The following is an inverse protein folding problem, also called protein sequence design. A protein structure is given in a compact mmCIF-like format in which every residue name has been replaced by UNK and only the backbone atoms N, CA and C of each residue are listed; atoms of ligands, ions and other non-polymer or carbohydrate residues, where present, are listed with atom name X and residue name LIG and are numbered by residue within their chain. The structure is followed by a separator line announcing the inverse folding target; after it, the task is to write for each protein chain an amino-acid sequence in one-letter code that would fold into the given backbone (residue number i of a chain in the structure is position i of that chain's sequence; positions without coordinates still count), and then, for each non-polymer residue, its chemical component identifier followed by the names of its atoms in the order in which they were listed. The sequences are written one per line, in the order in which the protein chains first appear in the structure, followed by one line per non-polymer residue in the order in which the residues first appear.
data_IF_426557520737
#
_entry.id   IF_426557520737
#
_cell.length_a   1.000
_cell.length_b   1.000
_cell.length_c   1.000
_cell.angle_alpha   90.00
_cell.angle_beta   90.00
_cell.angle_gamma   90.00
#
_symmetry.space_group_name_H-M   'P 1'
#
loop_
_entity.id
_entity.type
_entity.pdbx_description
1 polymer ?
#
# COMPACT_ATOMS: atom_id res chain seq x y z
N UNK A 1 -10.08 22.60 9.92
CA UNK A 1 -8.92 23.10 9.56
C UNK A 1 -8.31 24.14 8.20
N UNK A 2 -7.53 25.05 8.69
CA UNK A 2 -6.68 25.75 7.51
C UNK A 2 -5.81 25.24 6.86
N UNK A 3 -6.11 24.79 5.38
CA UNK A 3 -4.85 24.05 4.59
C UNK A 3 -3.87 24.50 5.18
N UNK A 4 -2.93 25.59 5.02
CA UNK A 4 -1.99 26.06 5.98
C UNK A 4 -1.04 25.06 7.01
N UNK A 5 -2.47 24.81 7.99
CA UNK A 5 -2.28 24.57 9.14
C UNK A 5 -1.91 22.79 8.77
N UNK A 6 -3.16 22.01 8.22
CA UNK A 6 -2.70 21.14 7.73
C UNK A 6 -1.25 20.23 6.90
N UNK A 7 -0.91 21.37 6.21
CA UNK A 7 0.08 21.17 5.25
C UNK A 7 1.24 21.01 6.82
N UNK A 8 1.68 21.80 6.82
CA UNK A 8 2.33 21.87 7.92
C UNK A 8 2.39 20.70 9.09
N UNK A 9 1.21 20.45 9.55
CA UNK A 9 1.08 19.54 10.44
C UNK A 9 1.58 17.58 9.71
N UNK A 10 1.26 18.12 7.98
CA UNK A 10 2.03 16.64 7.21
C UNK A 10 3.28 16.80 7.45
N UNK A 11 3.83 17.95 6.66
CA UNK A 11 5.31 18.15 6.74
C UNK A 11 6.49 17.74 7.60
N UNK A 12 6.05 18.27 8.96
CA UNK A 12 6.45 17.76 10.52
C UNK A 12 6.09 16.39 10.99
N UNK A 13 5.23 15.60 10.50
CA UNK A 13 4.76 14.40 10.53
C UNK A 13 5.71 13.64 9.44
N UNK A 14 5.97 13.83 7.94
CA UNK A 14 6.67 13.18 7.47
C UNK A 14 8.54 13.29 8.10
N UNK A 15 8.56 14.89 8.54
CA UNK A 15 10.18 14.98 9.08
C UNK A 15 10.77 13.97 10.17
N UNK A 16 9.49 13.83 10.91
CA UNK A 16 9.24 13.06 12.46
C UNK A 16 9.56 11.36 11.48
N UNK A 17 9.10 10.91 10.97
CA UNK A 17 9.02 9.50 9.53
C UNK A 17 10.58 9.74 9.33
N UNK A 18 11.13 10.39 8.61
CA UNK A 18 12.33 10.79 8.00
C UNK A 18 13.74 10.60 9.26
N UNK A 19 13.18 11.42 10.23
CA UNK A 19 14.20 11.07 11.92
C UNK A 19 14.05 10.18 12.23
N UNK A 20 13.76 9.03 12.00
CA UNK A 20 13.10 7.58 12.41
C UNK A 20 12.42 7.56 13.61
N UNK A 21 11.67 8.77 14.05
CA UNK A 21 11.03 9.55 15.10
C UNK A 21 9.48 8.63 14.88
N UNK A 22 9.23 7.17 14.39
CA UNK A 22 8.06 6.20 13.91
C UNK A 22 6.52 6.88 15.15
N UNK A 23 6.66 6.63 16.41
CA UNK A 23 5.76 7.23 17.47
C UNK A 23 5.45 8.71 17.13
N UNK A 24 6.67 9.67 16.76
CA UNK A 24 5.72 11.18 16.59
C UNK A 24 5.22 11.27 15.29
N UNK A 25 5.63 10.59 14.63
CA UNK A 25 5.04 10.13 12.77
C UNK A 25 3.65 10.23 12.94
N UNK A 26 3.44 8.88 13.09
CA UNK A 26 2.13 8.19 14.22
C UNK A 26 0.99 8.95 14.64
N UNK A 27 1.30 9.86 15.64
CA UNK A 27 0.68 10.45 16.46
C UNK A 27 0.09 11.68 15.34
N UNK A 28 1.13 12.22 15.02
CA UNK A 28 1.05 13.85 14.05
C UNK A 28 -0.63 13.18 13.13
N UNK A 29 0.23 12.42 12.35
CA UNK A 29 -0.73 11.44 11.47
C UNK A 29 -2.43 11.36 11.81
N UNK A 30 -2.18 10.78 13.08
CA UNK A 30 -3.59 10.24 13.56
C UNK A 30 -4.49 11.21 13.93
N UNK A 31 -3.55 12.06 14.78
CA UNK A 31 -4.01 13.29 15.11
C UNK A 31 -4.96 14.51 14.50
N UNK A 32 -4.32 13.97 12.82
CA UNK A 32 -4.92 14.42 10.99
C UNK A 32 -5.87 13.87 10.97
N UNK A 33 -5.83 12.03 11.26
CA UNK A 33 -7.06 11.72 10.55
C UNK A 33 -8.25 11.87 11.72
N UNK A 34 -8.12 12.09 12.72
CA UNK A 34 -8.99 12.25 13.87
C UNK A 34 -9.73 13.99 13.81
N UNK A 35 -9.37 14.92 12.78
CA UNK A 35 -9.36 16.37 12.65
C UNK A 35 -10.44 16.31 11.70
N UNK A 36 -10.99 17.57 11.23
CA UNK A 36 -12.14 17.98 10.09
C UNK A 36 -11.55 18.33 8.99
N UNK A 37 -10.54 16.84 8.86
CA UNK A 37 -10.12 17.64 7.26
C UNK A 37 -10.76 16.12 6.31
N UNK A 38 -10.65 16.41 4.75
CA UNK A 38 -11.77 15.66 3.89
C UNK A 38 -11.19 14.33 3.79
N UNK A 39 -12.31 13.55 3.27
CA UNK A 39 -12.19 12.28 3.16
C UNK A 39 -10.63 11.36 2.68
N UNK A 40 -10.06 12.14 1.10
CA UNK A 40 -9.17 12.07 0.77
C UNK A 40 -7.82 12.77 1.49
N UNK A 41 -7.92 13.54 2.57
CA UNK A 41 -6.80 14.28 2.59
C UNK A 41 -6.62 13.07 4.12
N UNK A 42 -7.74 12.56 4.86
CA UNK A 42 -7.50 11.26 5.58
C UNK A 42 -7.44 9.58 4.79
N UNK A 43 -7.80 9.76 3.56
CA UNK A 43 -6.64 8.41 3.02
C UNK A 43 -5.20 8.80 3.06
N UNK A 44 -4.71 10.02 2.37
CA UNK A 44 -3.58 10.07 2.64
C UNK A 44 -2.99 10.12 3.88
N UNK A 45 -2.98 10.68 4.91
CA UNK A 45 -3.07 10.18 6.16
C UNK A 45 -2.55 8.74 6.75
N UNK A 46 -3.84 7.81 6.25
CA UNK A 46 -4.08 6.49 6.20
C UNK A 46 -2.50 5.69 4.99
N UNK A 47 -2.34 6.09 4.23
CA UNK A 47 -1.37 5.93 3.86
C UNK A 47 0.01 5.99 4.87
N UNK A 48 0.32 7.36 4.73
CA UNK A 48 1.36 7.69 5.90
C UNK A 48 1.53 6.92 6.87
N UNK A 49 0.32 6.65 7.61
CA UNK A 49 0.52 5.91 8.71
C UNK A 49 1.07 4.01 8.63
N UNK A 50 0.16 3.86 6.86
CA UNK A 50 0.44 2.72 6.41
C UNK A 50 2.04 2.28 6.22
N UNK A 51 2.78 3.26 5.72
CA UNK A 51 4.16 3.12 5.59
C UNK A 51 4.79 3.29 6.82
N UNK A 52 4.55 3.78 8.05
CA UNK A 52 4.85 3.89 8.97
C UNK A 52 4.93 2.76 9.91
N UNK A 53 4.14 1.43 9.85
CA UNK A 53 3.93 0.62 9.89
C UNK A 53 4.35 -0.29 9.48
N UNK A 54 4.69 -0.28 7.73
CA UNK A 54 5.47 -0.68 7.17
C UNK A 54 6.97 -1.21 7.97
N UNK A 55 7.29 0.40 7.99
CA UNK A 55 9.11 0.52 8.53
C UNK A 55 9.06 -0.34 9.88
N UNK A 56 8.04 -0.56 10.40
CA UNK A 56 8.00 -1.14 11.84
C UNK A 56 8.01 -2.26 12.14
N UNK A 57 7.63 -3.24 10.66
CA UNK A 57 7.12 -4.39 10.26
C UNK A 57 6.11 -4.99 11.01
N UNK A 58 4.82 -3.47 11.11
CA UNK A 58 3.65 -4.05 11.89
C UNK A 58 2.82 -4.95 10.30
N UNK A 59 2.86 -5.81 10.01
CA UNK A 59 1.86 -6.14 8.63
C UNK A 59 0.42 -5.76 9.04
N UNK A 60 -0.31 -6.10 10.30
CA UNK A 60 -1.56 -6.05 10.43
C UNK A 60 -2.13 -4.56 10.52
N UNK A 61 -1.47 -3.84 10.97
CA UNK A 61 -1.69 -2.18 10.99
C UNK A 61 -1.71 -1.98 9.86
N UNK A 62 -0.74 -2.57 9.09
CA UNK A 62 -0.42 -1.49 7.70
C UNK A 62 -1.51 -1.99 6.77
N UNK A 63 -2.02 -3.46 6.94
CA UNK A 63 -2.80 -3.79 5.70
C UNK A 63 -4.25 -3.31 6.34
N UNK A 64 -4.75 -2.96 7.56
CA UNK A 64 -5.54 -2.40 7.90
C UNK A 64 -5.84 -0.57 8.01
N UNK A 65 -4.50 -0.04 7.35
CA UNK A 65 -4.92 1.19 7.06
C UNK A 65 -4.77 1.40 5.55
N UNK A 66 -4.37 0.28 4.68
CA UNK A 66 -4.00 0.51 3.16
C UNK A 66 -5.97 0.03 2.82
N UNK A 67 -6.62 -0.49 4.28
CA UNK A 67 -8.09 -1.12 3.68
C UNK A 67 -9.01 0.31 3.75
N UNK A 68 -8.62 1.26 4.81
CA UNK A 68 -9.31 2.07 5.35
C UNK A 68 -9.18 3.42 4.15
N UNK A 69 -7.77 3.26 3.83
CA UNK A 69 -7.65 4.69 2.71
C UNK A 69 -8.54 3.75 1.48
N UNK A 70 -8.80 2.74 0.90
CA UNK A 70 -9.32 2.19 0.05
C UNK A 70 -10.31 3.05 0.02
N UNK A 71 -11.14 2.48 1.51
CA UNK A 71 -12.37 2.99 1.71
C UNK A 71 -13.05 3.90 1.56
N UNK A 72 -12.29 5.20 1.58
CA UNK A 72 -12.11 6.58 1.41
C UNK A 72 -12.19 7.19 0.05
N UNK A 73 -11.32 6.84 -0.28
CA UNK A 73 -11.03 7.28 -2.00
C UNK A 73 -12.06 6.26 -3.18
N UNK A 74 -12.51 5.57 -2.49
CA UNK A 74 -13.47 4.80 -3.52
C UNK A 74 -14.82 5.70 -3.75
N UNK A 75 -15.46 6.43 -2.74
CA UNK A 75 -16.34 7.13 -2.40
C UNK A 75 -16.32 8.40 -3.14
N UNK A 76 -14.56 8.65 -4.05
CA UNK A 76 -14.79 9.49 -4.44
C UNK A 76 -14.03 9.64 -6.38
N UNK A 77 -13.84 7.91 -6.32
CA UNK A 77 -13.56 7.15 -7.80
C UNK A 77 -11.82 7.56 -7.58
N UNK A 78 -11.38 7.72 -6.55
CA UNK A 78 -9.60 7.77 -6.74
C UNK A 78 -9.32 6.35 -6.16
N UNK A 79 -8.29 5.60 -6.76
CA UNK A 79 -7.84 4.39 -6.24
C UNK A 79 -6.14 4.30 -6.56
N UNK A 80 -5.49 5.09 -5.40
CA UNK A 80 -4.19 5.45 -5.58
C UNK A 80 -4.09 4.45 -4.18
N UNK A 81 -4.64 4.54 -3.07
CA UNK A 81 -4.14 3.68 -2.24
C UNK A 81 -4.67 2.08 -2.40
N UNK A 82 -5.65 1.50 -3.70
CA UNK A 82 -5.95 0.32 -4.09
C UNK A 82 -4.56 -0.13 -4.72
N UNK A 83 -3.57 0.95 -5.69
CA UNK A 83 -1.93 1.09 -6.16
C UNK A 83 -0.90 0.26 -5.14
N UNK A 84 -1.48 1.54 -3.84
CA UNK A 84 -0.41 1.43 -2.98
C UNK A 84 -0.61 -0.11 -2.13
N UNK A 85 -1.46 -0.48 -2.12
CA UNK A 85 -2.17 -1.85 -1.32
C UNK A 85 -1.29 -3.07 -2.77
N UNK A 86 -2.17 -3.10 -3.47
CA UNK A 86 -1.50 -3.83 -4.82
C UNK A 86 -0.18 -3.95 -4.80
N UNK A 87 0.73 -3.33 -4.52
CA UNK A 87 2.56 -3.30 -4.82
C UNK A 87 3.25 -3.70 -3.32
N UNK A 88 2.54 -3.07 -2.25
CA UNK A 88 2.48 -3.76 -0.63
C UNK A 88 2.35 -5.09 -0.34
N UNK A 89 1.20 -5.61 -1.02
CA UNK A 89 0.86 -6.94 -1.52
C UNK A 89 2.17 -7.70 -1.82
N UNK A 90 2.67 -7.36 -3.29
CA UNK A 90 3.68 -7.47 -3.76
C UNK A 90 5.10 -8.41 -2.92
N UNK A 91 5.57 -6.57 -2.26
CA UNK A 91 6.66 -6.93 -1.32
C UNK A 91 6.53 -7.76 -0.34
N UNK A 92 5.27 -8.43 0.15
CA UNK A 92 5.11 -9.14 1.17
C UNK A 92 5.29 -10.61 0.81
N UNK A 93 5.20 -10.75 -0.21
CA UNK A 93 5.28 -12.24 -1.02
C UNK A 93 3.82 -12.73 -1.05
N UNK A 94 2.95 -11.73 -1.51
CA UNK A 94 1.40 -12.13 -1.65
C UNK A 94 0.95 -11.81 -3.17
N UNK A 95 1.83 -12.33 -3.83
CA UNK A 95 1.55 -11.64 -5.36
C UNK A 95 -0.18 -11.95 -5.96
N UNK A 96 -0.80 -13.20 -5.60
CA UNK A 96 -2.23 -13.57 -6.00
C UNK A 96 -2.82 -12.59 -5.03
N UNK A 97 -3.02 -11.90 -4.21
CA UNK A 97 -3.66 -10.87 -3.41
C UNK A 97 -3.47 -9.56 -4.02
N UNK A 98 -2.18 -9.03 -4.50
CA UNK A 98 -2.46 -8.07 -5.37
C UNK A 98 -2.38 -7.89 -6.63
N UNK A 99 -2.41 -8.91 -7.59
CA UNK A 99 -3.09 -9.47 -8.63
C UNK A 99 -4.79 -8.76 -8.64
N UNK A 100 -5.74 -9.58 -7.71
CA UNK A 100 -6.86 -9.40 -7.07
C UNK A 100 -7.17 -8.10 -6.82
N UNK A 101 -6.38 -7.10 -6.44
CA UNK A 101 -6.90 -5.81 -6.26
C UNK A 101 -6.50 -5.43 -7.82
N UNK A 102 -5.25 -5.30 -8.38
CA UNK A 102 -5.07 -4.72 -9.72
C UNK A 102 -6.44 -5.47 -11.05
N UNK A 103 -6.82 -6.44 -10.83
CA UNK A 103 -8.17 -6.60 -11.92
C UNK A 103 -9.52 -6.56 -11.48
N UNK A 104 -9.52 -6.37 -9.75
CA UNK A 104 -10.43 -5.58 -9.42
C UNK A 104 -10.49 -3.22 -9.98
N UNK A 105 -9.36 -3.39 -10.20
CA UNK A 105 -8.81 -2.14 -10.29
C UNK A 105 -9.63 -1.76 -11.77
N UNK A 106 -8.68 -2.61 -12.63
CA UNK A 106 -8.91 -3.00 -13.97
C UNK A 106 -10.41 -2.28 -14.40
N UNK A 107 -12.00 -3.27 -13.80
CA UNK A 107 -12.76 -3.44 -13.84
C UNK A 107 -13.29 -1.98 -13.44
N UNK A 108 -13.35 -1.26 -12.99
CA UNK A 108 -13.58 -0.25 -12.46
C UNK A 108 -13.84 0.87 -13.95
N UNK A 109 -15.17 1.37 -13.92
CA UNK A 109 -15.13 2.08 -15.13
C UNK A 109 -14.70 3.80 -14.88
N UNK A 110 -14.49 3.75 -13.94
CA UNK A 110 -14.08 5.41 -13.65
C UNK A 110 -12.48 5.68 -13.35
N UNK A 111 -11.45 4.60 -14.08
CA UNK A 111 -10.31 4.11 -14.28
C UNK A 111 -9.87 4.77 -15.38
N UNK A 112 -9.18 6.13 -15.49
CA UNK A 112 -8.97 6.54 -16.96
C UNK A 112 -7.87 5.40 -17.99
N UNK A 113 -8.07 5.62 -19.08
CA UNK A 113 -7.22 5.16 -20.14
C UNK A 113 -5.64 4.64 -19.80
N UNK A 114 -5.04 5.71 -19.71
CA UNK A 114 -3.66 5.29 -19.24
C UNK A 114 -3.57 4.62 -18.17
N UNK A 115 -4.65 4.50 -16.81
CA UNK A 115 -4.05 4.24 -15.74
C UNK A 115 -4.41 2.29 -16.11
N UNK A 116 -5.78 2.23 -16.63
CA UNK A 116 -5.88 0.98 -17.04
C UNK A 116 -4.71 0.40 -17.78
N UNK A 117 -3.67 1.39 -18.82
CA UNK A 117 -2.92 0.58 -19.43
C UNK A 117 -1.37 0.34 -18.19
N UNK A 118 -0.84 1.34 -17.29
CA UNK A 118 -0.71 0.84 -16.36
C UNK A 118 -0.76 -0.24 -15.44
N UNK A 119 -1.94 -0.51 -15.16
CA UNK A 119 -2.58 -1.92 -14.24
C UNK A 119 -2.71 -2.86 -15.14
N UNK A 120 -2.62 -3.37 -16.64
CA UNK A 120 -2.84 -4.13 -17.34
C UNK A 120 -1.36 -4.93 -17.42
N UNK A 121 -0.43 -3.64 -17.77
CA UNK A 121 0.84 -4.28 -17.40
C UNK A 121 1.26 -4.83 -16.17
N UNK A 122 1.57 -4.24 -14.88
CA UNK A 122 1.26 -5.10 -13.73
C UNK A 122 0.84 -6.29 -13.20
N UNK A 123 -0.71 -6.13 -14.46
CA UNK A 123 -1.35 -7.50 -14.09
C UNK A 123 -0.60 -8.73 -14.46
N UNK A 124 0.24 -8.11 -16.39
CA UNK A 124 0.57 -9.38 -17.21
C UNK A 124 1.91 -10.23 -16.31
N UNK A 125 2.98 -8.70 -15.85
CA UNK A 125 4.07 -9.02 -15.14
C UNK A 125 4.06 -10.02 -13.51
N UNK A 126 2.80 -9.67 -13.12
CA UNK A 126 2.38 -10.52 -12.04
C UNK A 126 1.84 -12.10 -12.22
N UNK A 127 1.30 -11.82 -13.13
CA UNK A 127 0.83 -13.39 -13.96
C UNK A 127 1.97 -13.90 -14.17
N UNK A 128 3.26 -13.28 -15.22
CA UNK A 128 4.13 -14.27 -15.32
C UNK A 128 4.62 -14.21 -14.45
N UNK A 129 5.55 -13.76 -13.27
CA UNK A 129 5.86 -13.88 -11.98
C UNK A 129 5.19 -15.33 -11.26
N UNK A 130 3.56 -15.27 -10.74
CA UNK A 130 3.25 -16.61 -10.20
C UNK A 130 3.05 -18.16 -10.72
N UNK A 131 3.34 -17.55 -12.50
CA UNK A 131 3.23 -18.76 -13.23
C UNK A 131 5.03 -18.97 -13.33
N UNK A 132 6.14 -19.08 -12.74
CA UNK A 132 6.96 -19.19 -12.73
C UNK A 132 7.65 -20.77 -12.27
N UNK A 133 7.74 -21.50 -13.24
CA UNK A 133 8.06 -22.71 -12.11
C UNK A 133 9.26 -22.74 -11.58
N UNK A 134 8.80 -23.23 -10.12
CA UNK A 134 9.62 -23.15 -8.88
C UNK A 134 10.65 -24.42 -9.26
N UNK A 135 11.83 -23.86 -10.56
CA UNK A 135 12.77 -25.14 -9.93
C UNK A 135 13.54 -25.67 -9.21
N UNK A 136 12.92 -26.64 -8.51
CA UNK A 136 13.34 -27.02 -7.24
C UNK A 136 14.32 -28.07 -7.71
N UNK A 137 15.78 -27.99 -7.40
CA UNK A 137 16.78 -28.40 -7.98
C UNK A 137 16.52 -29.79 -7.96
N UNK A 138 16.53 -30.74 -8.72
CA UNK A 138 16.56 -31.60 -8.87
C UNK A 138 18.38 -32.49 -8.38
N UNK A 139 18.60 -32.31 -7.64
CA UNK A 139 19.93 -32.82 -7.22
C UNK A 139 20.36 -32.52 -5.46
N UNK A 140 19.48 -32.45 -4.74
CA UNK A 140 20.15 -33.12 -3.21
C UNK A 140 19.62 -34.17 -2.65
N UNK A 141 20.33 -35.54 -2.98
CA UNK A 141 20.64 -36.26 -2.46
C UNK A 141 21.36 -35.73 -1.04
N UNK A 142 20.80 -35.84 0.08
CA UNK A 142 21.51 -36.18 0.89
C UNK A 142 21.97 -37.71 0.98
N UNK A 143 23.47 -38.29 0.10
CA UNK A 143 24.28 -39.08 0.52
C UNK A 143 24.68 -38.55 2.02
N UNK A 144 24.76 -39.89 2.68
CA UNK A 144 25.15 -39.76 4.26
C UNK A 144 26.19 -39.70 5.08
N UNK A 145 25.45 -39.51 6.33
CA UNK A 145 26.79 -40.15 7.43
C UNK A 145 25.75 -40.91 8.01
N UNK A 146 25.47 -42.35 8.00
CA UNK A 146 26.53 -42.74 8.81
C UNK A 146 26.17 -43.72 9.55
#
# INVERSE_FOLDING_TARGET
MDYKDFQNRVDYGTQMFDSGNMQAALEIFTGLINSDISDLDKSSMCLNIAVVYEKLGNLQQCLELYAKAVQLEKAHCRFDAQEYLATYLKQINRPRDSLKILESLLASTHLTENDKVRVRSNIEELKVEINKPVYRRPGTQEEGTG
#
